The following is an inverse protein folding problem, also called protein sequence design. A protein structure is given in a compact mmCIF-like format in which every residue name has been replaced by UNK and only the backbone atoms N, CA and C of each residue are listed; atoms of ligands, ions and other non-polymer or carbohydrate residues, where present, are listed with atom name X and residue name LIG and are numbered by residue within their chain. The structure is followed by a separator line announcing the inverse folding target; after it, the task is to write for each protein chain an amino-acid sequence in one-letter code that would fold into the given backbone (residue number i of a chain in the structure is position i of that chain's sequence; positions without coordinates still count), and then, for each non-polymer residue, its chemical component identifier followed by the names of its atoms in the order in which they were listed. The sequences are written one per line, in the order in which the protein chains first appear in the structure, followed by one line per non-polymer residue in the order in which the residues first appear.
data_IF_032774228223
#
_entry.id   IF_032774228223
#
_cell.length_a   1.000
_cell.length_b   1.000
_cell.length_c   1.000
_cell.angle_alpha   90.00
_cell.angle_beta   90.00
_cell.angle_gamma   90.00
#
_symmetry.space_group_name_H-M   'P 1'
#
loop_
_entity.id
_entity.type
_entity.pdbx_description
1 polymer ?
#
# COMPACT_ATOMS: atom_id res chain seq x y z
N UNK A 1 -44.95 -9.52 -1.96
CA UNK A 1 -44.21 -10.91 -2.53
C UNK A 1 -42.93 -10.64 -2.23
N UNK A 2 -41.92 -9.90 -1.70
CA UNK A 2 -40.64 -9.85 -1.68
C UNK A 2 -40.32 -10.92 -0.42
N UNK A 3 -40.65 -10.58 0.92
CA UNK A 3 -40.19 -10.90 1.76
C UNK A 3 -40.14 -12.93 2.05
N UNK A 4 -40.92 -13.13 1.25
CA UNK A 4 -41.05 -15.04 0.66
C UNK A 4 -40.51 -15.45 0.09
N UNK A 5 -39.62 -14.87 -0.99
CA UNK A 5 -38.78 -14.47 -1.83
C UNK A 5 -37.19 -14.94 -1.33
N UNK A 6 -37.16 -13.82 -0.38
CA UNK A 6 -36.05 -13.52 0.96
C UNK A 6 -35.73 -14.82 1.49
N UNK A 7 -36.86 -15.33 2.50
CA UNK A 7 -36.71 -16.20 3.39
C UNK A 7 -36.82 -17.27 2.86
N UNK A 8 -37.28 -17.56 1.23
CA UNK A 8 -37.57 -19.06 0.39
C UNK A 8 -35.55 -19.09 0.40
N UNK A 9 -34.83 -17.92 -0.74
CA UNK A 9 -33.87 -18.18 -0.57
C UNK A 9 -32.52 -18.43 1.00
N UNK A 10 -33.08 -17.72 2.08
CA UNK A 10 -32.19 -17.82 2.88
C UNK A 10 -32.34 -19.14 3.80
N UNK A 11 -33.36 -20.08 3.69
CA UNK A 11 -33.93 -21.05 3.86
C UNK A 11 -33.29 -22.05 2.91
N UNK A 12 -33.07 -21.96 1.49
CA UNK A 12 -32.30 -23.00 0.88
C UNK A 12 -30.88 -22.23 0.68
N UNK A 13 -30.15 -21.07 0.93
CA UNK A 13 -29.26 -21.17 1.28
C UNK A 13 -28.64 -22.02 2.67
N UNK A 14 -29.40 -21.73 4.17
CA UNK A 14 -28.98 -22.53 5.17
C UNK A 14 -29.64 -23.51 4.77
N UNK A 15 -30.47 -24.57 4.43
CA UNK A 15 -29.85 -25.97 3.91
C UNK A 15 -28.97 -26.51 3.45
N UNK A 16 -28.41 -25.80 2.00
CA UNK A 16 -26.91 -26.13 1.50
C UNK A 16 -25.76 -26.06 2.43
N UNK A 17 -26.09 -24.87 3.46
CA UNK A 17 -24.78 -24.52 4.29
C UNK A 17 -24.63 -25.53 5.66
N UNK A 18 -26.20 -25.89 5.30
CA UNK A 18 -25.78 -27.26 6.61
C UNK A 18 -25.22 -28.64 6.34
N UNK A 19 -25.39 -28.55 4.70
CA UNK A 19 -25.21 -29.72 4.07
C UNK A 19 -23.72 -30.31 3.32
N UNK A 20 -22.78 -28.71 3.63
CA UNK A 20 -21.45 -28.74 3.32
C UNK A 20 -20.79 -28.75 4.81
N UNK A 21 -19.64 -29.83 5.15
CA UNK A 21 -18.79 -29.37 5.84
C UNK A 21 -18.07 -28.08 5.91
N UNK A 22 -17.87 -27.56 7.10
CA UNK A 22 -17.29 -25.98 7.31
C UNK A 22 -15.89 -26.40 6.91
N UNK A 23 -15.42 -26.14 5.76
CA UNK A 23 -13.78 -25.47 5.69
C UNK A 23 -13.01 -25.27 6.43
N UNK A 24 -11.95 -25.79 6.91
CA UNK A 24 -10.38 -25.55 7.94
C UNK A 24 -10.08 -23.93 7.96
N UNK A 25 -9.57 -23.43 9.28
CA UNK A 25 -9.81 -21.96 9.21
C UNK A 25 -8.44 -21.48 8.25
N UNK A 26 -7.81 -22.50 8.12
CA UNK A 26 -6.37 -22.76 7.40
C UNK A 26 -6.92 -22.73 5.57
N UNK A 27 -7.87 -23.75 5.14
CA UNK A 27 -8.42 -23.65 3.74
C UNK A 27 -8.88 -22.01 3.38
N UNK A 28 -9.93 -21.44 4.21
CA UNK A 28 -10.45 -19.93 4.39
C UNK A 28 -9.22 -18.95 3.73
N UNK A 29 -8.18 -19.49 5.00
CA UNK A 29 -7.28 -18.37 4.35
C UNK A 29 -6.66 -18.31 3.68
N UNK A 30 -6.24 -19.02 2.68
CA UNK A 30 -5.90 -19.80 1.41
C UNK A 30 -7.04 -19.16 0.13
N UNK A 31 -8.14 -19.49 0.30
CA UNK A 31 -8.98 -18.53 -0.47
C UNK A 31 -9.57 -17.46 -0.36
N UNK A 32 -9.40 -16.39 0.43
CA UNK A 32 -9.36 -15.12 0.92
C UNK A 32 -8.29 -14.72 0.24
N UNK A 33 -6.80 -15.40 0.55
CA UNK A 33 -5.73 -14.55 -0.18
C UNK A 33 -5.84 -14.42 -2.48
N UNK A 34 -6.54 -16.03 -2.48
CA UNK A 34 -7.04 -16.28 -3.90
C UNK A 34 -8.09 -15.41 -4.10
N UNK A 35 -8.75 -14.67 -3.77
CA UNK A 35 -9.66 -13.94 -3.87
C UNK A 35 -9.34 -12.14 -4.04
N UNK A 36 -7.83 -12.02 -3.46
CA UNK A 36 -7.59 -10.78 -3.78
C UNK A 36 -6.94 -10.29 -4.80
N UNK A 37 -6.79 -11.40 -6.15
CA UNK A 37 -6.83 -11.38 -7.31
C UNK A 37 -7.94 -10.85 -8.08
N UNK A 38 -8.87 -9.71 -8.26
CA UNK A 38 -10.27 -9.92 -9.09
C UNK A 38 -9.92 -10.69 -10.31
N UNK A 39 -8.92 -10.36 -11.09
CA UNK A 39 -8.76 -11.16 -12.23
C UNK A 39 -8.51 -12.28 -12.35
N UNK A 40 -8.89 -12.90 -10.97
CA UNK A 40 -8.64 -14.78 -11.24
C UNK A 40 -10.36 -15.20 -10.95
N UNK A 41 -11.03 -14.14 -10.33
CA UNK A 41 -12.49 -14.31 -10.22
C UNK A 41 -13.09 -14.59 -12.06
N UNK A 42 -12.88 -13.86 -12.95
CA UNK A 42 -13.38 -13.52 -14.10
C UNK A 42 -12.75 -14.55 -15.24
N UNK A 43 -11.84 -15.34 -14.59
CA UNK A 43 -11.62 -16.53 -16.05
C UNK A 43 -11.95 -17.56 -15.79
N UNK A 44 -13.16 -17.69 -14.54
CA UNK A 44 -13.79 -19.30 -14.54
C UNK A 44 -13.02 -20.32 -14.26
N UNK A 45 -11.85 -20.13 -14.37
CA UNK A 45 -11.17 -21.97 -14.71
C UNK A 45 -10.50 -22.10 -12.84
N UNK A 46 -10.81 -23.26 -12.46
CA UNK A 46 -9.99 -23.39 -10.95
C UNK A 46 -8.72 -23.44 -11.58
N UNK A 47 -8.20 -22.15 -10.57
CA UNK A 47 -6.87 -22.16 -10.43
C UNK A 47 -6.47 -22.81 -9.70
N UNK A 48 -7.07 -23.33 -8.57
CA UNK A 48 -6.39 -24.09 -7.35
C UNK A 48 -5.52 -25.21 -7.83
N UNK A 49 -5.32 -25.72 -8.85
CA UNK A 49 -5.16 -27.07 -9.02
C UNK A 49 -3.35 -26.47 -10.05
N UNK A 50 -3.02 -25.15 -10.22
CA UNK A 50 -2.23 -24.54 -10.94
C UNK A 50 -1.32 -24.51 -9.79
N UNK A 51 0.21 -24.72 -10.25
CA UNK A 51 1.27 -25.32 -9.74
C UNK A 51 1.63 -23.62 -8.64
N UNK A 52 1.23 -22.54 -9.40
CA UNK A 52 1.69 -21.36 -8.83
C UNK A 52 0.89 -21.06 -7.81
N UNK A 53 -0.72 -21.27 -7.45
CA UNK A 53 -1.62 -21.16 -6.71
C UNK A 53 -1.28 -22.17 -5.24
N UNK A 54 -0.66 -22.83 -5.33
CA UNK A 54 0.16 -23.60 -3.89
C UNK A 54 0.04 -22.63 -2.76
N UNK A 55 -0.05 -22.85 -1.83
CA UNK A 55 0.63 -21.84 -0.77
C UNK A 55 2.28 -21.95 -0.61
N UNK A 56 2.95 -23.05 -1.16
CA UNK A 56 4.41 -23.20 -0.89
C UNK A 56 5.00 -22.15 -2.15
N UNK A 57 4.45 -22.45 -3.14
CA UNK A 57 5.15 -21.91 -4.03
C UNK A 57 4.52 -20.41 -4.07
N UNK A 58 3.42 -20.07 -3.68
CA UNK A 58 2.93 -18.36 -3.66
C UNK A 58 4.12 -17.81 -2.93
N UNK A 59 4.40 -18.35 -1.71
CA UNK A 59 5.37 -17.82 -0.79
C UNK A 59 6.57 -17.48 -1.44
N UNK A 60 7.35 -18.63 -2.18
CA UNK A 60 8.20 -18.71 -2.65
C UNK A 60 8.65 -17.63 -3.48
N UNK A 61 7.57 -17.47 -4.85
CA UNK A 61 7.09 -16.06 -5.67
C UNK A 61 7.28 -14.60 -4.77
N UNK A 62 6.69 -14.79 -3.86
CA UNK A 62 6.66 -13.56 -3.01
C UNK A 62 7.79 -12.88 -2.85
N UNK A 63 8.54 -13.99 -1.93
CA UNK A 63 10.14 -13.72 -1.82
C UNK A 63 10.70 -13.38 -2.72
N UNK A 64 10.85 -14.16 -3.82
CA UNK A 64 11.52 -13.85 -4.78
C UNK A 64 10.61 -12.64 -5.86
N UNK A 65 10.02 -11.99 -5.77
CA UNK A 65 9.08 -10.36 -6.05
C UNK A 65 9.74 -9.32 -5.11
N UNK A 66 9.97 -9.77 -3.97
CA UNK A 66 10.23 -8.79 -2.95
C UNK A 66 11.70 -8.76 -3.34
N UNK A 67 12.54 -9.73 -3.24
CA UNK A 67 14.21 -10.08 -3.77
C UNK A 67 13.88 -8.48 -4.80
N UNK A 68 13.42 -8.94 -6.54
CA UNK A 68 13.36 -8.12 -7.44
C UNK A 68 13.16 -6.53 -7.28
N UNK A 69 11.82 -6.65 -6.53
CA UNK A 69 11.65 -5.20 -6.07
C UNK A 69 12.54 -4.31 -5.12
N UNK A 70 13.15 -5.18 -4.46
CA UNK A 70 14.49 -4.67 -3.35
C UNK A 70 15.09 -3.65 -4.08
N UNK A 71 15.95 -4.64 -5.50
CA UNK A 71 16.88 -3.80 -6.49
C UNK A 71 16.14 -2.15 -6.59
N UNK A 72 14.91 -2.58 -7.63
CA UNK A 72 14.31 -1.02 -7.85
C UNK A 72 14.67 0.05 -6.83
N UNK A 73 13.89 -0.66 -5.54
CA UNK A 73 13.32 0.59 -4.54
C UNK A 73 15.06 0.88 -3.96
N UNK A 74 15.45 0.14 -4.08
CA UNK A 74 17.51 0.76 -3.64
C UNK A 74 17.40 2.14 -4.85
N UNK A 75 17.32 1.69 -5.91
CA UNK A 75 17.50 2.45 -7.12
C UNK A 75 16.99 3.83 -6.82
N UNK A 76 16.03 3.91 -6.70
CA UNK A 76 14.69 4.66 -6.12
C UNK A 76 15.00 5.79 -5.35
N UNK A 77 15.50 4.56 -4.08
CA UNK A 77 15.87 5.49 -2.54
C UNK A 77 17.29 6.35 -2.95
N UNK A 78 18.05 5.96 -3.75
CA UNK A 78 19.12 7.09 -4.15
C UNK A 78 18.51 7.66 -4.91
N UNK A 79 17.61 7.79 -5.59
CA UNK A 79 16.96 9.19 -6.40
C UNK A 79 16.28 9.92 -5.35
N UNK A 80 15.66 9.92 -4.46
CA UNK A 80 14.66 10.25 -3.13
C UNK A 80 15.93 11.16 -2.18
N UNK A 81 16.98 10.19 -2.16
CA UNK A 81 18.09 10.97 -0.76
C UNK A 81 18.66 12.08 -1.49
N UNK A 82 18.60 12.25 -2.92
CA UNK A 82 19.46 13.15 -3.48
C UNK A 82 18.83 14.24 -3.68
N UNK A 83 17.20 13.98 -4.17
CA UNK A 83 16.46 14.62 -4.49
C UNK A 83 15.88 15.58 -3.11
N UNK A 84 15.84 15.11 -1.88
CA UNK A 84 15.69 15.48 -0.57
C UNK A 84 16.79 16.31 0.07
N UNK A 85 18.52 16.46 -0.17
CA UNK A 85 19.33 17.18 0.00
C UNK A 85 19.08 18.13 -0.93
N UNK A 86 18.97 18.04 -1.73
CA UNK A 86 19.17 18.93 -2.93
C UNK A 86 17.96 20.19 -2.16
N UNK A 87 16.50 19.50 -1.98
CA UNK A 87 15.59 20.24 -1.56
C UNK A 87 16.09 21.30 -0.49
N UNK A 88 16.26 20.37 0.01
CA UNK A 88 17.12 21.01 1.91
C UNK A 88 18.11 22.25 1.74
N UNK A 89 19.11 21.78 0.63
CA UNK A 89 19.86 23.20 0.10
C UNK A 89 19.38 24.33 -0.29
N UNK A 90 18.51 23.69 -1.17
CA UNK A 90 17.65 24.92 -1.74
C UNK A 90 16.88 25.91 -0.88
N UNK A 91 16.09 25.14 -0.35
CA UNK A 91 15.47 25.43 1.20
C UNK A 91 16.25 26.75 1.90
N UNK A 92 17.36 25.76 2.55
CA UNK A 92 18.19 26.94 3.06
C UNK A 92 18.48 28.45 3.02
N UNK A 93 19.34 28.19 1.08
CA UNK A 93 19.78 28.82 0.44
C UNK A 93 18.83 29.95 0.34
N UNK A 94 17.44 29.86 0.21
CA UNK A 94 16.36 30.67 -0.47
C UNK A 94 15.46 31.34 0.83
N UNK A 95 15.64 31.01 2.26
CA UNK A 95 15.48 31.06 3.91
C UNK A 95 16.51 32.33 3.99
N UNK A 96 17.67 31.82 4.06
CA UNK A 96 18.96 33.15 4.37
C UNK A 96 18.86 34.17 3.05
N UNK A 97 18.61 34.06 2.12
CA UNK A 97 18.67 35.21 0.88
C UNK A 97 17.17 36.08 1.25
N UNK A 98 16.21 35.38 1.65
CA UNK A 98 14.65 36.07 1.83
C UNK A 98 15.14 36.93 3.06
N UNK A 99 15.33 36.12 4.28
CA UNK A 99 15.74 37.00 5.70
C UNK A 99 16.54 38.15 5.22
N UNK A 100 17.79 37.95 4.64
CA UNK A 100 18.60 39.13 4.33
C UNK A 100 17.88 40.05 3.61
N UNK A 101 17.03 39.88 2.74
CA UNK A 101 16.26 41.08 1.71
C UNK A 101 15.08 41.50 2.51
N UNK A 102 14.53 40.95 3.48
CA UNK A 102 13.51 41.61 4.12
C UNK A 102 13.93 42.10 5.48
N UNK A 103 15.51 41.91 6.01
CA UNK A 103 15.70 42.82 6.98
C UNK A 103 16.05 44.38 7.31
N UNK A 104 15.79 44.76 6.15
CA UNK A 104 16.15 46.44 6.18
C UNK A 104 14.17 47.02 6.15
N UNK A 105 13.38 46.26 5.69
CA UNK A 105 11.87 46.64 5.47
C UNK A 105 11.21 46.09 6.62
N UNK A 106 11.44 44.87 6.98
CA UNK A 106 10.68 44.31 7.83
C UNK A 106 11.96 43.41 8.95
N UNK A 107 12.63 44.10 10.50
CA UNK A 107 13.60 43.00 10.47
C UNK A 107 13.10 42.57 11.67
N UNK A 108 11.78 41.95 12.39
CA UNK A 108 10.97 41.18 13.08
C UNK A 108 10.55 40.09 12.05
N UNK A 109 10.12 40.11 11.07
CA UNK A 109 9.91 38.67 10.05
C UNK A 109 11.11 38.50 9.92
N UNK A 110 12.22 39.17 9.08
CA UNK A 110 13.45 38.11 9.01
C UNK A 110 14.30 37.68 10.42
N UNK A 111 13.67 38.48 11.96
CA UNK A 111 14.06 37.69 12.86
C UNK A 111 13.61 36.19 12.76
N UNK A 112 12.24 35.91 12.62
CA UNK A 112 11.33 34.78 12.42
C UNK A 112 11.55 33.89 11.88
N UNK A 113 12.27 34.19 10.20
CA UNK A 113 12.83 33.20 9.14
C UNK A 113 14.22 32.82 9.28
N UNK A 114 14.74 33.54 10.34
CA UNK A 114 15.93 33.04 10.42
C UNK A 114 16.14 31.48 11.90
N UNK A 115 15.25 32.16 12.83
CA UNK A 115 14.30 30.96 13.92
C UNK A 115 14.00 29.78 13.32
N UNK A 116 13.29 30.61 12.43
CA UNK A 116 12.39 29.04 11.49
C UNK A 116 13.66 28.28 10.80
N UNK A 117 14.83 28.46 10.47
CA UNK A 117 15.35 28.28 9.64
C UNK A 117 16.29 26.99 10.80
N UNK A 118 16.88 27.62 11.49
CA UNK A 118 17.50 26.93 12.76
C UNK A 118 17.13 26.03 13.09
N UNK A 119 15.75 26.16 13.37
CA UNK A 119 14.61 24.83 14.06
C UNK A 119 14.86 23.34 13.23
N UNK A 120 15.22 23.91 12.26
CA UNK A 120 15.19 23.00 11.00
C UNK A 120 16.56 22.40 10.38
N UNK A 121 17.34 23.00 10.63
CA UNK A 121 19.05 22.63 10.22
C UNK A 121 19.40 21.81 11.40
#
# INVERSE_FOLDING_TARGET
SHIVVILGALKSYNDAAAALSPPRWEEILELTFLSEFDLLCESREDVREKHWATPKNRQIMLEFFKLIRAEEELERLHVEIRCLLTFMHDEERELTKQAAALNAKDPALAHQIRLYRDERS
#
